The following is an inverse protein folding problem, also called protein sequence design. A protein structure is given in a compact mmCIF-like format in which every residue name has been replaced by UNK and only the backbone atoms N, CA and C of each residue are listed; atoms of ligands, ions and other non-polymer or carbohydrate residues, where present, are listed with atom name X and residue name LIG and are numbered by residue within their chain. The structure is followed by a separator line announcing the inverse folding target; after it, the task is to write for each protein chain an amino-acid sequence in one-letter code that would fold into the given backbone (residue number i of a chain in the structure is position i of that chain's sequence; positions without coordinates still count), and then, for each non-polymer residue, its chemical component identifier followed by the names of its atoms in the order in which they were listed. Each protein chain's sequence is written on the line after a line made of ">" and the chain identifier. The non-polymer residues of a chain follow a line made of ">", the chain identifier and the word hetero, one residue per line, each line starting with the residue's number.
data_IF_163380455303
#
_entry.id   IF_163380455303
#
_cell.length_a   1.000
_cell.length_b   1.000
_cell.length_c   1.000
_cell.angle_alpha   90.00
_cell.angle_beta   90.00
_cell.angle_gamma   90.00
#
_symmetry.space_group_name_H-M   'P 1'
#
loop_
_entity.id
_entity.type
_entity.pdbx_description
1 polymer ?
#
# COMPACT_ATOMS: atom_id res chain seq x y z
N UNK A 1 2.37 17.03 1.25
CA UNK A 1 1.54 16.11 1.36
C UNK A 1 0.53 16.35 0.85
N UNK A 2 -0.73 15.70 -0.24
CA UNK A 2 -1.93 16.39 -0.30
C UNK A 2 -2.91 16.52 0.85
N UNK A 3 -3.86 17.54 1.06
CA UNK A 3 -4.71 17.13 1.32
C UNK A 3 -5.42 15.53 1.93
N UNK A 4 -5.61 15.18 0.77
CA UNK A 4 -6.14 13.68 0.68
C UNK A 4 -5.41 12.58 0.84
N UNK A 5 -3.97 12.56 0.70
CA UNK A 5 -2.94 12.06 1.50
C UNK A 5 -2.99 12.00 2.70
N UNK A 6 -2.98 13.64 3.79
CA UNK A 6 -3.13 13.60 5.08
C UNK A 6 -3.94 12.87 5.53
N UNK A 7 -5.36 13.38 5.20
CA UNK A 7 -6.52 12.42 5.37
C UNK A 7 -6.78 11.00 5.76
N UNK A 8 -6.09 10.56 4.55
CA UNK A 8 -6.27 8.83 4.77
C UNK A 8 -4.92 8.40 5.36
N UNK A 9 -4.17 8.92 5.52
CA UNK A 9 -2.74 8.31 6.54
C UNK A 9 -3.50 8.56 8.17
N UNK A 10 -4.18 9.82 8.38
CA UNK A 10 -4.68 9.86 9.70
C UNK A 10 -6.09 9.24 10.11
N UNK A 11 -6.76 8.90 8.65
CA UNK A 11 -7.60 7.70 8.86
C UNK A 11 -7.10 6.33 9.71
N UNK A 12 -6.12 5.76 8.36
CA UNK A 12 -4.87 4.84 9.64
C UNK A 12 -4.68 4.71 10.80
N UNK A 13 -3.71 6.21 11.08
CA UNK A 13 -2.91 6.29 11.70
C UNK A 13 -4.36 6.18 13.02
N UNK A 14 -5.65 6.67 13.26
CA UNK A 14 -6.39 6.50 14.55
C UNK A 14 -7.09 5.15 14.52
N UNK A 15 -6.97 4.41 12.92
CA UNK A 15 -7.30 2.89 13.10
C UNK A 15 -6.32 2.09 13.84
N UNK A 16 -5.21 2.77 13.63
CA UNK A 16 -4.32 1.10 14.40
C UNK A 16 -4.09 1.69 15.63
N UNK A 17 -3.99 3.11 16.23
CA UNK A 17 -3.75 3.50 17.58
C UNK A 17 -4.99 3.06 18.50
N UNK A 18 -6.61 3.04 18.10
CA UNK A 18 -7.31 2.23 18.34
C UNK A 18 -6.91 0.67 18.56
N UNK A 19 -6.92 0.41 17.17
CA UNK A 19 -6.37 -1.72 17.32
C UNK A 19 -4.96 -1.55 18.23
N UNK A 20 -4.15 -1.26 18.55
CA UNK A 20 -3.52 -1.53 19.39
C UNK A 20 -4.01 -0.77 20.83
N UNK A 21 -4.41 -0.19 21.04
CA UNK A 21 -5.67 0.23 22.54
C UNK A 21 -5.93 -1.20 22.90
N UNK A 22 -7.15 -1.60 21.57
CA UNK A 22 -7.76 -2.73 21.90
C UNK A 22 -6.62 -3.80 22.19
N UNK A 23 -5.81 -4.26 21.90
CA UNK A 23 -4.45 -5.39 22.33
C UNK A 23 -4.06 -4.97 23.86
N UNK A 24 -3.54 -3.59 24.23
CA UNK A 24 -3.44 -3.32 25.27
C UNK A 24 -4.34 -2.85 26.57
N UNK A 25 -5.43 -3.35 26.43
CA UNK A 25 -6.87 -3.22 27.11
C UNK A 25 -6.94 -4.63 27.78
N UNK A 26 -6.67 -5.46 26.70
CA UNK A 26 -6.95 -6.99 26.97
C UNK A 26 -6.66 -7.27 28.82
N UNK A 27 -7.67 -7.80 29.18
CA UNK A 27 -7.07 -7.93 30.93
C UNK A 27 -7.29 -6.67 31.67
N UNK A 28 -7.17 -5.37 31.11
CA UNK A 28 -7.26 -4.17 31.89
C UNK A 28 -8.39 -3.66 32.22
N UNK A 29 -9.23 -3.83 31.09
CA UNK A 29 -10.95 -3.55 31.35
C UNK A 29 -11.78 -4.63 30.82
N UNK A 30 -13.05 -4.48 31.52
CA UNK A 30 -14.07 -5.71 31.57
C UNK A 30 -13.85 -5.87 29.40
N UNK A 31 -13.99 -7.50 29.60
CA UNK A 31 -13.98 -7.64 28.22
C UNK A 31 -14.73 -6.75 26.70
N UNK A 32 -16.08 -6.19 27.80
CA UNK A 32 -17.13 -5.51 26.71
C UNK A 32 -16.46 -3.92 26.15
N UNK A 33 -15.80 -3.32 26.92
CA UNK A 33 -14.26 -2.31 27.15
C UNK A 33 -13.82 -2.03 25.75
N UNK A 34 -12.79 -3.65 26.34
CA UNK A 34 -12.02 -3.94 25.22
C UNK A 34 -12.56 -4.15 23.62
N UNK A 35 -13.80 -4.85 23.73
CA UNK A 35 -14.57 -5.21 22.11
C UNK A 35 -14.94 -3.51 21.96
N UNK A 36 -15.29 -2.60 22.80
CA UNK A 36 -15.71 -1.65 21.92
C UNK A 36 -14.19 -0.36 21.36
N UNK A 37 -13.40 -0.51 21.78
CA UNK A 37 -12.38 0.11 21.57
C UNK A 37 -12.14 -0.90 19.92
N UNK A 38 -12.13 -2.15 19.85
CA UNK A 38 -12.20 -3.10 18.70
C UNK A 38 -13.59 -2.25 17.70
N UNK A 39 -14.30 -1.87 18.23
CA UNK A 39 -15.43 -1.26 17.30
C UNK A 39 -15.18 -0.02 17.31
N UNK A 40 -14.35 0.80 17.64
CA UNK A 40 -14.01 1.94 17.40
C UNK A 40 -13.45 2.06 15.87
N UNK A 41 -12.14 0.90 16.47
CA UNK A 41 -11.00 0.79 15.58
C UNK A 41 -11.47 0.46 14.23
N UNK A 42 -12.59 -0.46 14.26
CA UNK A 42 -13.00 -1.04 12.50
C UNK A 42 -13.86 0.05 12.23
N UNK A 43 -14.51 0.60 13.05
CA UNK A 43 -15.45 1.65 12.70
C UNK A 43 -14.88 3.14 12.20
N UNK A 44 -14.05 3.53 12.64
CA UNK A 44 -12.43 4.56 12.25
C UNK A 44 -12.42 4.23 10.94
N UNK A 45 -11.84 2.77 10.19
CA UNK A 45 -11.59 2.70 9.33
C UNK A 45 -12.74 2.60 8.32
N UNK A 46 -13.62 1.67 8.66
CA UNK A 46 -14.90 1.69 7.78
C UNK A 46 -15.54 3.09 6.88
N UNK A 47 -15.63 3.46 8.24
CA UNK A 47 -17.07 4.81 7.85
C UNK A 47 -16.25 5.83 7.96
N UNK A 48 -15.16 6.31 7.84
CA UNK A 48 -14.10 7.82 7.74
C UNK A 48 -14.64 8.28 6.84
N UNK A 49 -14.69 9.57 6.49
CA UNK A 49 -15.20 10.37 5.40
C UNK A 49 -14.02 10.39 4.26
N UNK A 50 -14.08 9.71 3.31
CA UNK A 50 -13.06 9.54 2.58
C UNK A 50 -12.84 10.42 1.34
N UNK A 51 -12.09 11.68 1.04
CA UNK A 51 -12.60 12.41 0.38
C UNK A 51 -12.18 12.13 -1.23
N UNK A 52 -13.58 12.57 -1.55
CA UNK A 52 -13.52 12.31 -3.05
C UNK A 52 -12.36 12.09 -4.62
N UNK A 53 -12.06 11.53 -5.24
CA UNK A 53 -10.95 11.58 -5.90
C UNK A 53 -11.75 13.06 -6.98
N UNK A 54 -11.21 13.57 -7.79
CA UNK A 54 -11.13 14.41 -9.01
C UNK A 54 -12.41 13.63 -9.93
N UNK A 55 -13.40 14.24 -10.46
CA UNK A 55 -14.22 13.40 -11.25
C UNK A 55 -13.60 12.99 -12.69
N UNK A 56 -13.92 11.92 -12.91
CA UNK A 56 -13.21 11.04 -14.12
C UNK A 56 -12.15 10.15 -13.93
N UNK A 57 -11.37 10.64 -12.41
CA UNK A 57 -10.08 10.22 -12.29
C UNK A 57 -10.29 8.47 -11.99
N UNK A 58 -9.26 7.80 -13.11
CA UNK A 58 -9.05 6.33 -12.30
C UNK A 58 -8.38 6.05 -11.25
N UNK A 59 -9.05 5.00 -10.53
CA UNK A 59 -8.04 4.98 -9.54
C UNK A 59 -8.00 3.21 -9.42
N UNK A 60 -7.05 2.62 -8.52
CA UNK A 60 -6.99 1.48 -7.96
C UNK A 60 -7.97 1.01 -7.54
N UNK A 61 -8.71 -0.71 -7.66
CA UNK A 61 -9.56 -1.01 -7.13
C UNK A 61 -9.41 -1.50 -5.39
N UNK A 62 -10.27 -0.76 -4.92
CA UNK A 62 -10.25 -0.51 -3.67
C UNK A 62 -9.94 -1.97 -2.54
N UNK A 63 -10.51 -3.13 -3.03
CA UNK A 63 -10.69 -4.35 -2.42
C UNK A 63 -9.55 -4.62 -2.45
N UNK A 64 -8.61 -5.54 -3.13
CA UNK A 64 -7.21 -6.07 -3.28
C UNK A 64 -6.39 -5.23 -3.08
N UNK A 65 -6.20 -3.96 -3.47
CA UNK A 65 -5.20 -3.01 -3.22
C UNK A 65 -5.36 -2.30 -2.26
N UNK A 66 -6.26 -1.85 -1.74
CA UNK A 66 -6.29 -1.08 -0.43
C UNK A 66 -6.70 -2.02 1.00
N UNK A 67 -7.96 -2.47 0.34
CA UNK A 67 -8.27 -2.83 1.78
C UNK A 67 -7.77 -4.35 2.45
N UNK A 68 -7.27 -5.22 1.91
CA UNK A 68 -6.74 -6.27 2.48
C UNK A 68 -5.11 -5.70 2.72
N UNK A 69 -4.81 -5.47 2.31
CA UNK A 69 -3.33 -4.90 2.82
C UNK A 69 -3.51 -3.75 4.16
N UNK A 70 -4.48 -2.74 3.98
CA UNK A 70 -4.63 -2.32 5.45
C UNK A 70 -5.25 -2.99 6.75
N UNK A 71 -6.24 -4.05 6.41
CA UNK A 71 -6.49 -5.08 7.39
C UNK A 71 -5.55 -5.87 7.79
N UNK A 72 -4.65 -6.41 7.13
CA UNK A 72 -3.71 -7.36 7.40
C UNK A 72 -2.73 -6.19 8.25
N UNK A 73 -2.61 -5.11 7.87
CA UNK A 73 -1.34 -4.07 8.47
C UNK A 73 -1.77 -3.77 9.98
N UNK A 74 -3.27 -3.48 10.44
CA UNK A 74 -3.84 -2.89 11.28
C UNK A 74 -3.51 -4.14 12.30
N UNK A 75 -4.41 -5.74 11.79
CA UNK A 75 -4.57 -6.45 13.14
C UNK A 75 -2.94 -6.96 13.10
N UNK A 76 -1.87 -7.01 12.11
CA UNK A 76 -0.06 -7.43 12.39
C UNK A 76 0.08 -6.35 13.36
N UNK A 77 0.29 -5.48 12.97
CA UNK A 77 1.08 -3.95 13.46
C UNK A 77 0.07 -3.99 15.29
N UNK A 78 -1.27 -4.10 15.53
CA UNK A 78 -2.05 -3.89 16.23
C UNK A 78 -1.51 -4.93 17.40
N UNK A 79 -1.35 -5.99 17.16
CA UNK A 79 -0.82 -7.10 17.72
C UNK A 79 1.10 -7.09 17.99
N UNK A 80 1.45 -6.68 17.21
CA UNK A 80 3.04 -6.85 17.61
C UNK A 80 3.42 -5.78 18.48
N UNK A 81 2.90 -4.59 18.71
CA UNK A 81 2.74 -3.14 19.26
C UNK A 81 2.24 -3.58 20.98
N UNK A 82 1.04 -4.22 20.73
CA UNK A 82 0.02 -4.31 21.91
C UNK A 82 0.54 -4.97 22.74
N UNK A 83 0.99 -6.70 22.14
CA UNK A 83 1.39 -7.29 22.75
C UNK A 83 2.35 -7.15 24.17
N UNK A 84 3.80 -6.67 23.58
CA UNK A 84 4.43 -6.34 24.44
C UNK A 84 3.71 -5.46 26.13
N UNK A 85 2.72 -4.18 25.45
CA UNK A 85 2.00 -3.64 26.30
C UNK A 85 1.14 -4.32 27.37
N UNK A 86 0.61 -5.46 26.98
CA UNK A 86 -0.46 -6.08 27.03
C UNK A 86 0.52 -6.90 28.08
N UNK A 87 1.67 -8.03 27.79
CA UNK A 87 2.89 -8.20 29.15
C UNK A 87 3.09 -7.90 29.57
N UNK A 88 4.03 -6.32 29.50
CA UNK A 88 3.81 -6.00 30.52
C UNK A 88 3.35 -5.35 31.86
N UNK A 89 1.90 -5.41 31.44
CA UNK A 89 0.95 -5.05 32.66
C UNK A 89 0.72 -6.76 33.52
N UNK A 90 0.98 -7.81 32.86
CA UNK A 90 0.58 -8.84 33.12
C UNK A 90 1.90 -9.17 34.06
N UNK A 91 3.16 -9.11 33.81
CA UNK A 91 4.63 -9.36 35.07
C UNK A 91 4.82 -8.05 35.40
N UNK A 92 4.15 -6.80 35.38
CA UNK A 92 4.62 -5.89 36.18
C UNK A 92 6.01 -5.30 35.46
N UNK A 93 6.75 -5.94 34.35
CA UNK A 93 7.60 -4.70 34.31
C UNK A 93 7.40 -5.77 32.49
N UNK A 94 8.51 -4.60 31.42
CA UNK A 94 8.65 -5.24 29.86
C UNK A 94 10.29 -6.20 29.72
N UNK A 95 9.72 -7.34 29.38
CA UNK A 95 10.92 -8.32 29.54
C UNK A 95 11.56 -7.75 28.39
N UNK A 96 12.87 -7.62 28.20
CA UNK A 96 13.73 -7.17 26.91
C UNK A 96 13.39 -7.79 25.99
N UNK A 97 12.92 -8.98 26.11
CA UNK A 97 12.74 -9.95 24.33
C UNK A 97 11.53 -9.11 23.93
N UNK A 98 10.77 -8.73 24.50
CA UNK A 98 9.56 -8.15 24.17
C UNK A 98 10.33 -6.67 23.03
N UNK A 99 10.97 -6.45 23.25
CA UNK A 99 11.56 -4.77 22.60
C UNK A 99 11.95 -6.49 21.00
N UNK A 100 11.76 -7.30 20.85
CA UNK A 100 12.12 -7.87 19.26
C UNK A 100 11.29 -7.87 19.00
N UNK A 101 9.85 -7.86 19.11
CA UNK A 101 8.48 -7.79 18.88
C UNK A 101 8.26 -6.41 18.35
N UNK A 102 8.42 -5.19 18.20
CA UNK A 102 8.09 -4.03 17.98
C UNK A 102 8.71 -4.01 16.39
N UNK A 103 10.34 -4.57 16.10
CA UNK A 103 10.66 -4.06 14.54
C UNK A 103 10.06 -5.02 13.78
N UNK A 104 9.29 -6.58 14.27
CA UNK A 104 7.96 -7.02 13.40
C UNK A 104 7.17 -6.07 13.16
N UNK A 105 6.72 -5.63 14.32
CA UNK A 105 5.20 -4.46 13.52
C UNK A 105 5.70 -3.15 12.91
N UNK A 106 6.65 -2.62 12.96
CA UNK A 106 7.54 -1.73 11.90
C UNK A 106 7.47 -2.61 10.64
N UNK A 107 7.63 -3.03 10.28
CA UNK A 107 7.80 -4.07 8.69
C UNK A 107 6.21 -4.12 8.28
N UNK A 108 5.30 -4.10 9.27
CA UNK A 108 3.58 -4.62 8.65
C UNK A 108 3.60 -3.00 8.81
N UNK A 109 3.76 -2.38 9.20
CA UNK A 109 3.32 -0.96 8.82
C UNK A 109 3.40 -0.52 7.22
N UNK A 110 4.73 -1.62 6.27
CA UNK A 110 4.43 -0.98 5.02
C UNK A 110 3.26 -1.81 4.21
N UNK A 111 2.44 -2.35 4.47
CA UNK A 111 1.61 -2.85 4.47
C UNK A 111 0.40 -1.49 4.33
N UNK A 112 0.04 -1.02 5.61
CA UNK A 112 -0.75 0.43 5.53
C UNK A 112 0.17 1.24 4.35
N UNK A 113 1.18 1.29 4.72
CA UNK A 113 1.88 2.61 3.93
C UNK A 113 1.21 2.09 1.86
N UNK A 114 1.39 0.92 1.46
CA UNK A 114 1.02 0.24 0.54
C UNK A 114 -0.44 0.66 0.31
N UNK A 115 -1.19 0.24 0.99
CA UNK A 115 -2.64 0.67 0.81
C UNK A 115 -2.95 1.83 1.08
N UNK A 116 -2.03 2.77 1.62
CA UNK A 116 -2.39 4.22 2.06
C UNK A 116 -2.12 4.78 0.22
N UNK A 117 -0.68 4.62 0.07
CA UNK A 117 -0.69 4.61 -1.20
C UNK A 117 -1.49 4.73 -2.39
N UNK A 118 -1.81 3.17 -2.58
CA UNK A 118 -3.03 3.11 -3.71
C UNK A 118 -4.15 3.82 -3.36
N UNK A 119 -4.39 3.85 -1.98
CA UNK A 119 -6.04 4.37 -1.79
C UNK A 119 -6.00 5.54 -2.18
N UNK A 120 -4.99 6.69 -2.46
CA UNK A 120 -5.05 8.22 -2.50
C UNK A 120 -4.63 8.36 -4.20
N UNK A 121 -3.84 7.40 -4.87
CA UNK A 121 -3.74 7.83 -6.08
C UNK A 121 -5.12 7.50 -6.87
N UNK A 122 -4.86 8.35 -7.32
CA UNK A 122 -6.07 8.68 -8.91
C UNK A 122 -5.21 9.58 -9.91
N UNK A 123 -5.39 9.52 -11.15
CA UNK A 123 -4.81 9.54 -12.19
C UNK A 123 -5.78 10.19 -13.38
N UNK A 124 -6.04 11.28 -13.90
CA UNK A 124 -6.78 11.64 -14.58
C UNK A 124 -6.40 12.07 -15.61
N UNK A 125 -7.12 11.83 -16.95
CA UNK A 125 -6.48 12.46 -18.06
C UNK A 125 -6.81 13.08 -19.12
N UNK A 126 -6.42 14.52 -18.90
CA UNK A 126 -7.15 16.00 -19.36
C UNK A 126 -6.79 15.54 -20.89
N UNK A 127 -7.08 16.56 -21.50
CA UNK A 127 -6.53 17.49 -22.97
C UNK A 127 -5.20 17.59 -23.25
N UNK A 128 -4.66 18.05 -22.55
CA UNK A 128 -3.28 18.42 -22.38
C UNK A 128 -2.20 17.38 -21.70
N UNK A 129 -2.60 16.95 -20.63
CA UNK A 129 -1.67 16.73 -19.64
C UNK A 129 -2.23 15.64 -18.84
N UNK A 130 -1.47 14.84 -18.65
CA UNK A 130 -2.33 13.42 -17.28
C UNK A 130 -1.99 14.17 -16.19
N UNK A 131 -2.77 14.36 -15.08
CA UNK A 131 -2.86 14.62 -13.61
C UNK A 131 -2.84 13.34 -12.90
N UNK A 132 -1.80 13.28 -11.94
CA UNK A 132 -1.89 12.49 -10.90
C UNK A 132 -1.85 12.66 -9.51
N UNK A 133 -2.78 12.55 -8.74
CA UNK A 133 -2.54 12.56 -6.98
C UNK A 133 -1.81 11.60 -6.95
N UNK A 134 -0.52 11.33 -6.17
CA UNK A 134 -0.13 10.22 -5.39
C UNK A 134 -0.26 10.63 -4.01
N UNK A 135 -0.70 11.36 -3.54
CA UNK A 135 -0.73 11.95 -1.84
C UNK A 135 0.24 12.40 -0.91
N UNK A 136 1.60 12.19 -1.39
CA UNK A 136 2.59 12.94 -1.40
C UNK A 136 2.33 14.66 -2.03
N UNK A 137 2.40 14.20 -3.50
CA UNK A 137 2.18 15.02 -4.37
C UNK A 137 1.36 14.85 -5.37
N UNK A 138 0.91 16.78 -6.06
CA UNK A 138 0.04 16.41 -7.30
C UNK A 138 1.27 17.00 -8.48
N UNK A 139 1.43 16.06 -9.43
CA UNK A 139 1.88 15.61 -10.23
C UNK A 139 1.26 16.03 -11.92
N UNK A 140 1.71 17.32 -12.59
CA UNK A 140 1.07 16.82 -13.86
C UNK A 140 1.70 16.24 -15.58
N UNK A 141 1.92 16.06 -16.09
CA UNK A 141 2.76 15.60 -17.38
C UNK A 141 2.50 16.18 -18.34
N UNK A 142 2.28 16.99 -19.29
CA UNK A 142 1.93 17.43 -20.74
C UNK A 142 2.87 16.07 -21.32
N UNK A 143 1.27 16.19 -22.60
CA UNK A 143 1.78 15.24 -23.48
C UNK A 143 3.36 14.85 -24.24
N UNK A 144 3.21 16.01 -24.59
CA UNK A 144 5.02 16.62 -25.30
C UNK A 144 5.79 15.98 -24.65
N UNK A 145 5.92 15.80 -23.46
CA UNK A 145 6.73 15.41 -22.34
C UNK A 145 7.31 14.55 -22.28
N UNK A 146 5.84 13.32 -22.63
CA UNK A 146 5.89 12.05 -22.80
C UNK A 146 6.96 11.48 -23.86
N UNK A 147 8.15 10.68 -23.85
CA UNK A 147 8.48 10.35 -25.05
C UNK A 147 8.25 8.81 -26.02
N UNK A 148 8.14 7.85 -24.33
CA UNK A 148 7.27 6.90 -24.81
C UNK A 148 6.88 6.16 -23.45
N UNK A 149 5.69 5.32 -23.76
CA UNK A 149 5.64 4.36 -22.70
C UNK A 149 5.92 3.14 -22.84
N UNK A 150 6.52 2.45 -21.74
CA UNK A 150 7.52 1.30 -21.87
C UNK A 150 6.92 0.21 -20.86
N UNK A 151 6.51 -0.43 -20.95
CA UNK A 151 6.68 -1.95 -20.01
C UNK A 151 7.59 -2.09 -18.66
N UNK A 152 6.69 -1.64 -17.79
CA UNK A 152 7.49 -1.78 -16.65
C UNK A 152 7.49 -3.39 -15.57
N UNK A 153 8.15 -3.69 -15.11
CA UNK A 153 8.93 -5.06 -14.56
C UNK A 153 9.16 -5.07 -13.01
N UNK A 154 8.56 -4.51 -11.84
CA UNK A 154 9.35 -4.76 -10.92
C UNK A 154 9.54 -6.26 -10.21
N UNK A 155 10.78 -6.83 -10.19
CA UNK A 155 11.19 -7.66 -9.47
C UNK A 155 11.79 -7.30 -7.91
N UNK A 156 10.84 -6.66 -6.81
CA UNK A 156 10.93 -6.74 -5.74
C UNK A 156 11.75 -8.11 -5.05
N UNK A 157 11.50 -8.75 -5.21
CA UNK A 157 12.00 -10.07 -4.72
C UNK A 157 13.31 -10.63 -5.23
N UNK A 158 13.83 -10.40 -6.83
CA UNK A 158 15.04 -10.56 -7.40
C UNK A 158 16.18 -10.43 -6.37
N UNK A 159 16.26 -9.36 -6.02
CA UNK A 159 17.56 -9.40 -4.43
C UNK A 159 17.36 -10.25 -3.45
N UNK A 160 16.51 -10.46 -2.99
CA UNK A 160 15.65 -11.15 -1.92
C UNK A 160 15.75 -12.75 -1.94
N UNK A 161 15.01 -13.22 -3.70
CA UNK A 161 15.56 -14.81 -4.01
C UNK A 161 16.59 -15.61 -3.79
N UNK A 162 17.73 -15.05 -3.71
CA UNK A 162 19.08 -15.87 -3.15
C UNK A 162 19.12 -16.06 -1.56
N UNK A 163 18.13 -15.13 -1.11
CA UNK A 163 17.81 -15.53 0.48
C UNK A 163 17.10 -17.24 0.79
N UNK A 164 16.43 -17.48 -0.27
CA UNK A 164 15.25 -18.51 -0.07
C UNK A 164 16.28 -20.21 0.28
N UNK A 165 17.48 -20.32 -0.09
CA UNK A 165 18.24 -21.13 0.66
C UNK A 165 19.05 -21.35 1.86
N UNK A 166 18.71 -20.32 2.33
CA UNK A 166 18.92 -19.72 4.19
C UNK A 166 17.79 -20.03 4.73
N UNK A 167 16.68 -19.60 4.30
CA UNK A 167 15.63 -19.24 4.90
C UNK A 167 14.99 -21.24 4.97
N UNK A 168 15.34 -21.81 3.59
CA UNK A 168 15.21 -23.52 3.71
C UNK A 168 16.12 -23.98 4.69
N UNK A 169 17.03 -23.37 5.05
CA UNK A 169 18.15 -24.19 5.79
C UNK A 169 18.11 -23.70 7.33
N UNK A 170 17.23 -22.53 7.59
CA UNK A 170 16.87 -21.91 9.34
C UNK A 170 15.80 -22.59 9.45
N UNK A 171 14.77 -23.36 8.30
CA UNK A 171 13.28 -24.00 8.48
C UNK A 171 12.44 -23.39 8.58
N UNK A 172 12.69 -22.39 7.70
CA UNK A 172 11.21 -22.20 7.00
C UNK A 172 11.17 -21.51 5.22
N UNK A 173 10.40 -22.93 5.17
CA UNK A 173 10.19 -23.46 3.75
C UNK A 173 8.94 -22.77 3.21
N UNK A 174 8.58 -22.59 3.96
CA UNK A 174 7.06 -21.55 3.57
C UNK A 174 7.67 -20.36 3.43
N UNK A 175 8.49 -19.29 4.05
CA UNK A 175 8.55 -18.18 3.56
C UNK A 175 9.48 -18.31 2.32
N UNK A 176 10.63 -19.59 2.23
CA UNK A 176 11.04 -19.77 0.91
C UNK A 176 10.16 -19.99 0.05
N UNK A 177 9.12 -20.55 -0.06
CA UNK A 177 8.13 -20.88 -0.79
C UNK A 177 7.05 -19.68 -1.31
N UNK A 178 6.70 -19.10 -0.47
CA UNK A 178 6.14 -17.51 -1.13
C UNK A 178 7.17 -16.80 -1.85
N UNK A 179 8.21 -17.13 -1.18
CA UNK A 179 9.45 -15.70 -2.35
C UNK A 179 9.62 -16.01 -3.15
N UNK A 180 9.77 -17.46 -3.61
CA UNK A 180 9.70 -18.69 -5.24
C UNK A 180 8.78 -17.98 -5.82
N UNK A 181 7.17 -18.23 -5.43
CA UNK A 181 5.86 -18.37 -5.52
C UNK A 181 5.40 -16.38 -6.42
N UNK A 182 6.48 -15.74 -5.62
CA UNK A 182 6.08 -14.47 -5.79
C UNK A 182 6.21 -13.70 -7.57
N UNK A 183 5.24 -13.54 -8.18
CA UNK A 183 4.96 -12.93 -9.62
C UNK A 183 5.69 -11.41 -9.47
N UNK A 184 6.41 -11.38 -10.25
CA UNK A 184 7.08 -10.32 -10.66
C UNK A 184 5.95 -8.89 -10.62
N UNK A 185 6.05 -7.83 -10.11
CA UNK A 185 4.50 -7.06 -10.51
C UNK A 185 4.66 -6.24 -12.18
N UNK A 186 3.85 -6.18 -12.03
CA UNK A 186 3.50 -5.48 -13.66
C UNK A 186 3.14 -3.77 -13.86
N UNK A 187 3.00 -3.41 -15.02
CA UNK A 187 2.98 -2.73 -15.42
C UNK A 187 3.35 -1.32 -16.58
N UNK A 188 3.23 0.02 -16.07
CA UNK A 188 4.18 0.52 -17.60
C UNK A 188 4.90 1.28 -17.20
N UNK A 189 5.59 1.89 -17.39
CA UNK A 189 6.34 3.42 -17.26
C UNK A 189 6.03 4.49 -17.95
N UNK A 190 5.80 6.04 -18.06
CA UNK A 190 6.03 6.68 -18.53
C UNK A 190 7.39 7.00 -18.94
N UNK A 191 7.78 7.15 -19.89
CA UNK A 191 9.50 7.65 -20.14
C UNK A 191 9.16 8.90 -20.50
N UNK A 192 10.05 9.88 -19.74
CA UNK A 192 10.02 11.34 -20.50
C UNK A 192 11.02 11.20 -21.19
N UNK A 193 10.72 12.66 -21.84
CA UNK A 193 11.94 13.18 -23.01
C UNK A 193 13.24 13.39 -21.63
N UNK A 194 13.29 13.83 -20.96
CA UNK A 194 14.91 13.99 -20.28
C UNK A 194 14.93 12.44 -19.56
N UNK A 195 14.57 11.62 -19.85
CA UNK A 195 14.81 10.23 -19.81
C UNK A 195 14.57 9.96 -18.40
N UNK A 196 13.74 10.75 -17.14
CA UNK A 196 12.97 10.17 -16.02
C UNK A 196 12.01 9.20 -16.39
N UNK A 197 11.98 7.99 -15.52
CA UNK A 197 11.12 7.01 -15.63
C UNK A 197 9.93 6.75 -14.37
N UNK A 198 8.82 7.14 -14.62
CA UNK A 198 7.99 7.13 -13.99
C UNK A 198 6.54 5.73 -14.11
N UNK A 199 6.87 4.71 -13.01
CA UNK A 199 6.48 3.80 -13.17
C UNK A 199 4.70 3.65 -12.33
N UNK A 200 3.80 2.97 -13.08
CA UNK A 200 2.51 2.51 -12.95
C UNK A 200 2.18 1.13 -12.60
N UNK A 201 2.24 0.98 -11.30
CA UNK A 201 1.61 -0.85 -11.17
C UNK A 201 0.36 -0.65 -12.23
N UNK A 202 0.30 -1.92 -12.67
CA UNK A 202 -1.07 -2.52 -13.85
C UNK A 202 -1.70 -3.08 -12.66
N UNK A 203 -1.39 -4.00 -11.61
CA UNK A 203 -2.28 -4.76 -10.69
C UNK A 203 -3.41 -3.59 -10.17
N UNK A 204 -4.61 -4.25 -10.03
CA UNK A 204 -5.81 -3.47 -9.53
C UNK A 204 -5.90 -2.09 -10.28
N UNK A 205 -5.15 -2.22 -11.32
CA UNK A 205 -5.32 -0.32 -12.24
C UNK A 205 -5.61 -0.68 -13.44
N UNK A 206 -6.21 -1.92 -13.73
CA UNK A 206 -6.66 -2.52 -15.72
C UNK A 206 -7.38 -1.45 -16.13
N UNK A 207 -8.49 -0.90 -15.71
CA UNK A 207 -9.29 0.18 -16.61
C UNK A 207 -8.52 1.24 -16.92
N UNK A 208 -8.00 1.87 -15.90
CA UNK A 208 -6.93 2.98 -15.98
C UNK A 208 -5.86 3.10 -16.73
N UNK A 209 -4.93 1.86 -16.70
CA UNK A 209 -4.00 1.62 -17.83
C UNK A 209 -4.62 1.43 -19.01
N UNK A 210 -5.24 0.70 -19.26
CA UNK A 210 -6.37 0.88 -20.68
C UNK A 210 -6.56 2.04 -21.22
N UNK A 211 -7.24 2.61 -20.59
CA UNK A 211 -7.40 3.94 -20.47
C UNK A 211 -6.07 5.15 -21.26
N UNK A 212 -4.95 5.09 -20.46
CA UNK A 212 -3.82 5.58 -19.91
C UNK A 212 -3.37 5.24 -21.30
N UNK A 213 -2.95 3.99 -22.23
CA UNK A 213 -2.36 3.85 -23.24
C UNK A 213 -3.45 4.34 -24.23
N UNK A 214 -4.60 4.37 -24.46
CA UNK A 214 -5.51 4.92 -25.19
C UNK A 214 -5.11 6.50 -25.54
N UNK A 215 -5.35 6.91 -24.28
CA UNK A 215 -5.31 8.54 -23.98
C UNK A 215 -3.60 9.21 -24.75
N UNK A 216 -2.42 7.99 -24.59
CA UNK A 216 -1.45 8.52 -25.23
C UNK A 216 -1.07 7.87 -26.66
N UNK A 217 -1.73 7.16 -26.99
CA UNK A 217 -1.66 6.81 -28.64
C UNK A 217 -2.27 7.77 -29.13
N UNK A 218 -3.89 8.16 -29.22
CA UNK A 218 -4.48 9.51 -29.55
C UNK A 218 -3.27 10.49 -30.06
N UNK A 219 -2.51 11.05 -28.94
CA UNK A 219 -2.17 11.88 -29.10
C UNK A 219 -0.36 11.66 -29.79
N UNK A 220 0.18 10.46 -30.22
CA UNK A 220 1.25 10.32 -30.96
C UNK A 220 2.51 10.12 -30.25
N UNK A 221 2.45 9.74 -28.69
CA UNK A 221 3.00 8.99 -27.51
C UNK A 221 3.47 8.06 -28.31
N UNK A 222 5.03 7.24 -28.64
CA UNK A 222 5.39 5.94 -28.90
C UNK A 222 5.30 5.18 -27.41
N UNK A 223 4.28 4.13 -28.28
CA UNK A 223 3.95 2.67 -27.14
C UNK A 223 4.68 1.69 -27.74
N UNK A 224 5.39 1.43 -26.46
CA UNK A 224 6.51 0.16 -26.52
C UNK A 224 5.95 -0.90 -25.84
N UNK A 225 4.83 -1.10 -25.46
CA UNK A 225 4.25 -2.10 -24.91
C UNK A 225 3.37 -3.43 -25.87
N UNK A 226 3.53 -5.00 -25.60
CA UNK A 226 3.50 -5.40 -26.48
C UNK A 226 1.81 -5.59 -26.71
N UNK A 227 1.05 -5.45 -27.76
CA UNK A 227 -0.33 -5.37 -27.82
C UNK A 227 -1.27 -6.39 -27.02
N UNK A 228 -0.58 -7.45 -26.47
CA UNK A 228 -1.41 -8.06 -25.57
C UNK A 228 -1.65 -7.73 -24.17
N UNK A 229 -1.29 -6.52 -24.01
CA UNK A 229 -0.84 -5.58 -22.44
C UNK A 229 -2.24 -4.58 -22.56
N UNK A 230 -3.06 -4.44 -24.08
CA UNK A 230 -4.08 -3.29 -23.90
C UNK A 230 -5.51 -4.00 -23.78
#
# INVERSE_FOLDING_TARGET
>A
MTKRGMHMALQRALSLAAGIGFVATLGALPLLGSLAVLALALGLYAFWPVPAAPAGAFRYRRGPAVVIPDLMGLVLVSAFVGLPLLVSRIEGALHPSALLVWPLGAVFVSLLVIGWKRGVFALELGAEALRADTGLRHRAWRYDQIAAVEPWRSDLVRPVRPLAPLLVAAGQPGAAGALMVSRPGRGVALVHRDGTRWPIPGDAFEDGLKALLTACAARGVTLKVPADAA
#
